data_IF_165183717447
#
_entry.id   IF_165183717447
#
_cell.length_a   1.000
_cell.length_b   1.000
_cell.length_c   1.000
_cell.angle_alpha   90.00
_cell.angle_beta   90.00
_cell.angle_gamma   90.00
#
_symmetry.space_group_name_H-M   'P 1'
#
loop_
_entity.id
_entity.type
_entity.pdbx_description
1 polymer ?
#
# COMPACT_ATOMS: atom_id res chain seq x y z
N UNK A 1 30.47 -82.33 -24.53
CA UNK A 1 29.45 -83.78 -24.29
C UNK A 1 29.20 -83.58 -22.49
N UNK A 2 27.94 -83.59 -21.57
CA UNK A 2 27.22 -83.82 -21.94
C UNK A 2 25.52 -82.93 -21.30
N UNK A 3 24.80 -83.75 -21.81
CA UNK A 3 23.02 -82.77 -21.71
C UNK A 3 22.52 -83.16 -20.07
N UNK A 4 21.97 -81.75 -19.75
CA UNK A 4 20.34 -82.29 -19.36
C UNK A 4 20.65 -81.77 -17.22
N UNK A 5 19.88 -80.92 -17.11
CA UNK A 5 18.35 -80.45 -16.69
C UNK A 5 17.71 -79.40 -16.09
N UNK A 6 16.85 -78.95 -16.32
CA UNK A 6 15.90 -78.27 -15.80
C UNK A 6 14.45 -79.29 -15.53
N UNK A 7 13.82 -78.49 -14.33
CA UNK A 7 12.74 -78.14 -14.54
C UNK A 7 12.42 -77.10 -12.89
N UNK A 8 11.86 -76.30 -12.68
CA UNK A 8 10.55 -75.69 -11.94
C UNK A 8 10.63 -75.99 -10.81
N UNK A 9 10.27 -74.39 -10.29
CA UNK A 9 9.44 -74.25 -9.60
C UNK A 9 9.57 -72.74 -9.02
N UNK A 10 7.98 -72.37 -9.09
CA UNK A 10 7.37 -70.95 -9.13
C UNK A 10 7.17 -70.47 -7.51
N UNK A 11 7.51 -69.18 -6.72
CA UNK A 11 6.46 -68.87 -6.09
C UNK A 11 6.97 -67.35 -5.60
N UNK A 12 5.68 -65.90 -6.57
CA UNK A 12 5.65 -65.52 -5.34
C UNK A 12 6.30 -64.17 -4.90
N UNK A 13 6.48 -63.09 -5.65
CA UNK A 13 5.47 -61.82 -5.47
C UNK A 13 6.12 -60.82 -4.52
N UNK A 14 6.10 -59.48 -4.35
CA UNK A 14 6.21 -58.05 -3.82
C UNK A 14 7.82 -57.52 -3.56
N UNK A 15 8.16 -56.65 -4.43
CA UNK A 15 8.47 -55.81 -3.06
C UNK A 15 9.13 -54.74 -4.41
N UNK A 16 8.10 -53.77 -4.74
CA UNK A 16 8.48 -52.20 -5.10
C UNK A 16 9.31 -51.78 -5.50
N UNK A 17 9.32 -51.64 -6.83
CA UNK A 17 9.62 -50.45 -7.28
C UNK A 17 9.29 -48.73 -6.40
N UNK A 18 10.18 -48.15 -6.20
CA UNK A 18 9.89 -46.55 -6.56
C UNK A 18 10.92 -45.86 -5.08
N UNK A 19 11.92 -44.90 -6.25
CA UNK A 19 12.07 -43.75 -5.98
C UNK A 19 12.37 -43.08 -7.07
N UNK A 20 11.67 -42.35 -7.57
CA UNK A 20 11.54 -41.09 -8.67
C UNK A 20 10.76 -40.06 -8.22
N UNK A 21 11.04 -39.28 -7.33
CA UNK A 21 10.20 -37.82 -7.09
C UNK A 21 11.23 -36.98 -6.67
N UNK A 22 11.38 -35.60 -6.78
CA UNK A 22 10.47 -34.96 -7.58
C UNK A 22 10.96 -33.67 -7.44
N UNK A 23 11.85 -33.25 -8.23
CA UNK A 23 12.49 -31.65 -8.99
C UNK A 23 12.02 -30.91 -9.16
N UNK A 24 10.47 -30.66 -9.31
CA UNK A 24 9.67 -29.42 -9.73
C UNK A 24 8.96 -28.86 -8.81
N UNK A 25 8.68 -27.66 -8.64
CA UNK A 25 7.79 -26.62 -7.56
C UNK A 25 8.47 -25.77 -6.44
N UNK A 26 9.13 -24.71 -7.25
CA UNK A 26 9.30 -23.46 -6.37
C UNK A 26 9.62 -22.36 -7.71
N UNK A 27 8.01 -22.18 -8.15
CA UNK A 27 8.19 -21.13 -8.59
C UNK A 27 6.18 -20.56 -8.83
N UNK A 28 6.03 -20.69 -7.49
CA UNK A 28 4.52 -19.99 -7.72
C UNK A 28 4.12 -19.00 -6.73
N UNK A 29 4.30 -18.58 -5.62
CA UNK A 29 4.18 -18.40 -4.51
C UNK A 29 3.79 -16.94 -4.15
N UNK A 30 4.33 -16.33 -5.71
CA UNK A 30 4.70 -14.61 -5.65
C UNK A 30 3.39 -13.50 -6.39
N UNK A 31 2.74 -14.59 -7.15
CA UNK A 31 1.35 -14.04 -7.54
C UNK A 31 0.47 -13.64 -6.88
N UNK A 32 0.22 -14.38 -5.60
CA UNK A 32 -1.11 -14.35 -4.81
C UNK A 32 -1.02 -12.77 -4.09
N UNK A 33 0.31 -12.71 -3.80
CA UNK A 33 0.26 -11.22 -2.60
C UNK A 33 0.04 -10.26 -3.47
N UNK A 34 0.62 -10.09 -4.81
CA UNK A 34 0.72 -9.32 -5.66
C UNK A 34 -0.64 -8.40 -6.24
N UNK A 35 -1.08 -9.75 -6.42
CA UNK A 35 -3.25 -9.53 -6.54
C UNK A 35 -3.69 -8.93 -5.72
N UNK A 36 -3.45 -9.31 -4.22
CA UNK A 36 -3.68 -8.91 -3.25
C UNK A 36 -3.88 -7.65 -2.71
N UNK A 37 -2.54 -7.05 -2.67
CA UNK A 37 -1.89 -5.92 -2.65
C UNK A 37 -2.95 -4.75 -3.49
N UNK A 38 -2.80 -5.00 -5.01
CA UNK A 38 -3.30 -4.33 -6.18
C UNK A 38 -4.50 -4.00 -5.72
N UNK A 39 -5.84 -5.23 -4.99
CA UNK A 39 -6.54 -4.92 -4.91
C UNK A 39 -7.22 -3.87 -3.71
N UNK A 40 -6.21 -3.74 -2.76
CA UNK A 40 -6.66 -3.25 -1.77
C UNK A 40 -5.70 -1.95 -1.99
N UNK A 41 -4.70 -1.54 -2.70
CA UNK A 41 -4.58 -0.30 -3.34
C UNK A 41 -5.40 -0.09 -4.24
N UNK A 42 -6.20 -0.23 -5.02
CA UNK A 42 -7.79 -0.11 -5.37
C UNK A 42 -8.81 0.42 -4.90
N UNK A 43 -9.03 -0.31 -3.63
CA UNK A 43 -10.01 0.19 -2.18
C UNK A 43 -9.72 0.95 -1.45
N UNK A 44 -8.39 1.63 -1.59
CA UNK A 44 -7.78 2.83 -0.41
C UNK A 44 -8.82 3.97 -0.64
N UNK A 45 -9.11 4.77 0.18
CA UNK A 45 -10.30 5.93 -0.07
C UNK A 45 -9.06 6.53 0.44
N UNK A 46 -9.07 8.16 -0.29
CA UNK A 46 -7.81 9.16 0.03
C UNK A 46 -9.50 10.11 0.51
N UNK A 47 -9.38 10.82 1.52
CA UNK A 47 -10.76 11.56 1.60
C UNK A 47 -11.69 11.33 0.86
N UNK A 48 -12.32 10.07 0.77
CA UNK A 48 -13.23 9.90 0.25
C UNK A 48 -13.13 9.21 -1.08
N UNK A 49 -12.26 9.76 -1.83
CA UNK A 49 -12.25 9.41 -3.55
C UNK A 49 -11.10 8.02 -3.54
N UNK A 50 -11.49 7.16 -4.49
CA UNK A 50 -10.45 5.72 -4.44
C UNK A 50 -9.60 6.42 -6.26
N UNK A 51 -8.82 5.72 -6.27
CA UNK A 51 -8.12 6.02 -7.77
C UNK A 51 -9.10 5.32 -8.62
N UNK A 52 -10.54 4.40 -8.43
CA UNK A 52 -11.43 3.91 -9.29
C UNK A 52 -12.62 5.47 -9.37
N UNK A 53 -12.28 6.26 -8.58
CA UNK A 53 -14.06 7.07 -8.51
C UNK A 53 -13.69 8.10 -9.59
N UNK A 54 -14.83 7.92 -10.42
CA UNK A 54 -15.06 8.38 -11.82
C UNK A 54 -14.49 10.09 -11.32
N UNK A 55 -14.36 10.63 -12.33
CA UNK A 55 -14.20 12.42 -12.39
C UNK A 55 -15.10 12.65 -12.18
N UNK A 56 -16.70 12.38 -12.70
CA UNK A 56 -17.88 13.14 -12.36
C UNK A 56 -18.21 13.22 -10.81
N UNK A 57 -17.45 12.54 -10.55
CA UNK A 57 -18.17 11.93 -8.61
C UNK A 57 -17.36 13.02 -8.02
N UNK A 58 -16.59 12.99 -8.22
CA UNK A 58 -15.11 13.57 -7.21
C UNK A 58 -15.42 15.03 -6.54
N UNK A 59 -15.73 15.94 -7.67
CA UNK A 59 -16.00 17.46 -7.25
C UNK A 59 -16.97 17.12 -5.89
N UNK A 60 -18.30 16.48 -6.19
CA UNK A 60 -19.29 15.99 -5.13
C UNK A 60 -19.12 15.71 -3.61
N UNK A 61 -18.03 14.53 -3.98
CA UNK A 61 -17.75 13.59 -2.56
C UNK A 61 -16.61 14.72 -1.82
N UNK A 62 -15.87 15.67 -2.74
CA UNK A 62 -14.89 16.35 -1.82
C UNK A 62 -15.59 17.67 -1.34
N UNK A 63 -16.94 18.33 -1.64
CA UNK A 63 -17.43 19.12 -1.44
C UNK A 63 -18.44 19.10 -0.39
N UNK A 64 -18.85 17.47 -0.61
CA UNK A 64 -19.51 17.38 0.76
C UNK A 64 -19.13 16.98 2.13
N UNK A 65 -17.63 17.02 1.94
CA UNK A 65 -16.70 16.92 3.13
C UNK A 65 -16.19 18.23 3.15
N UNK A 66 -16.44 19.49 2.60
CA UNK A 66 -16.03 20.85 2.90
C UNK A 66 -14.92 21.20 2.34
N UNK A 67 -14.21 20.74 1.06
CA UNK A 67 -13.42 20.81 0.43
C UNK A 67 -13.93 21.66 -0.65
N UNK A 68 -13.17 23.28 -1.07
CA UNK A 68 -13.51 24.26 -1.88
C UNK A 68 -12.50 23.37 -3.21
N UNK A 69 -13.27 23.75 -4.20
CA UNK A 69 -12.29 23.28 -5.80
C UNK A 69 -11.63 24.46 -6.20
N UNK A 70 -10.38 24.54 -5.92
CA UNK A 70 -9.05 25.98 -6.23
C UNK A 70 -9.37 26.10 -7.59
N UNK A 71 -9.08 24.88 -8.57
CA UNK A 71 -8.70 24.64 -9.54
C UNK A 71 -9.40 22.77 -10.44
N UNK A 72 -9.21 22.49 -11.48
CA UNK A 72 -9.80 21.50 -12.14
C UNK A 72 -8.86 20.31 -11.53
N UNK A 73 -7.68 20.40 -10.85
CA UNK A 73 -7.08 19.43 -10.04
C UNK A 73 -7.00 19.65 -8.79
N UNK A 74 -6.72 20.74 -7.97
CA UNK A 74 -6.76 20.94 -6.71
C UNK A 74 -8.21 21.55 -6.12
N UNK A 75 -8.00 20.84 -4.91
CA UNK A 75 -8.87 20.78 -3.53
C UNK A 75 -8.62 21.04 -2.12
N UNK A 76 -8.95 22.30 -2.10
CA UNK A 76 -8.47 22.83 -0.51
C UNK A 76 -9.34 23.18 1.00
N UNK A 77 -9.21 22.59 1.85
CA UNK A 77 -9.99 22.81 3.06
C UNK A 77 -9.15 23.21 4.40
N UNK A 78 -9.75 23.97 5.07
CA UNK A 78 -8.53 24.69 6.08
C UNK A 78 -10.01 24.78 7.12
N UNK A 79 -9.15 23.89 8.27
CA UNK A 79 -10.12 24.19 9.77
C UNK A 79 -8.88 24.40 11.02
N UNK A 80 -9.64 25.16 12.37
CA UNK A 80 -8.97 25.24 13.24
C UNK A 80 -8.43 23.80 13.55
N UNK A 81 -7.04 23.53 13.88
CA UNK A 81 -6.73 22.46 14.42
C UNK A 81 -6.31 23.26 16.00
N UNK A 82 -5.19 22.14 16.93
CA UNK A 82 -4.92 22.22 18.42
C UNK A 82 -4.06 23.44 17.99
N UNK A 83 -4.02 24.51 19.38
CA UNK A 83 -3.09 25.47 19.90
C UNK A 83 -3.73 26.55 19.32
N UNK A 84 -4.38 27.15 18.58
CA UNK A 84 -4.23 28.01 17.70
C UNK A 84 -4.02 28.54 16.49
N UNK A 85 -3.40 26.74 16.09
CA UNK A 85 -2.91 26.84 14.35
C UNK A 85 -4.33 26.80 13.63
N UNK A 86 -3.95 26.60 11.75
CA UNK A 86 -4.82 26.27 11.49
C UNK A 86 -4.55 25.08 10.30
N UNK A 87 -5.24 23.76 10.35
CA UNK A 87 -4.79 22.89 9.38
C UNK A 87 -5.43 23.36 7.83
N UNK A 88 -4.30 23.22 6.95
CA UNK A 88 -4.96 23.40 5.29
C UNK A 88 -4.37 21.88 4.69
N UNK A 89 -5.57 21.45 4.59
CA UNK A 89 -5.98 20.18 3.74
C UNK A 89 -5.97 20.66 2.31
N UNK A 90 -5.12 19.53 1.28
CA UNK A 90 -5.18 19.97 0.45
C UNK A 90 -5.62 18.47 -0.55
N UNK A 91 -6.38 18.27 -1.20
CA UNK A 91 -6.43 16.98 -2.46
C UNK A 91 -6.13 17.26 -3.85
N UNK A 92 -4.91 16.82 -5.08
CA UNK A 92 -4.59 17.00 -5.80
C UNK A 92 -5.10 15.75 -6.80
N UNK A 93 -5.72 16.00 -8.08
CA UNK A 93 -6.05 14.69 -8.61
C UNK A 93 -5.32 15.16 -10.16
N UNK A 94 -4.85 14.31 -10.56
CA UNK A 94 -4.33 14.11 -11.53
C UNK A 94 -4.56 12.76 -12.26
N UNK A 95 -4.98 13.16 -13.82
CA UNK A 95 -5.78 11.98 -14.33
C UNK A 95 -5.37 12.53 -15.91
N UNK A 96 -4.07 11.76 -16.50
CA UNK A 96 -3.89 12.05 -17.77
C UNK A 96 -3.82 10.52 -18.53
N UNK A 97 -3.23 10.50 -20.11
CA UNK A 97 -3.76 9.72 -20.89
C UNK A 97 -2.64 8.24 -20.03
N UNK A 98 -2.12 8.71 -19.31
CA UNK A 98 -1.01 7.83 -18.90
C UNK A 98 -0.67 7.30 -17.32
N UNK A 99 -1.63 8.08 -16.73
CA UNK A 99 -2.14 7.78 -15.06
C UNK A 99 -3.02 8.63 -14.82
N UNK A 100 -3.37 7.84 -13.60
CA UNK A 100 -3.93 8.20 -12.37
C UNK A 100 -3.55 8.50 -11.41
N UNK A 101 -3.41 9.74 -10.44
CA UNK A 101 -2.97 10.14 -9.20
C UNK A 101 -4.04 11.35 -8.33
N UNK A 102 -4.26 10.74 -6.92
CA UNK A 102 -4.89 10.75 -6.26
C UNK A 102 -3.22 11.49 -4.59
N UNK A 103 -3.37 12.66 -4.29
CA UNK A 103 -2.10 12.97 -3.76
C UNK A 103 -3.07 13.96 -2.91
N UNK A 104 -2.98 13.47 -1.04
CA UNK A 104 -3.68 14.51 -0.01
C UNK A 104 -2.59 14.91 0.70
N UNK A 105 -2.47 16.29 1.03
CA UNK A 105 -1.65 16.57 2.14
C UNK A 105 -2.38 17.72 3.12
N UNK A 106 -1.79 17.76 4.86
CA UNK A 106 -2.55 18.37 5.23
C UNK A 106 -0.82 18.71 6.22
N UNK A 107 -0.80 20.20 5.91
CA UNK A 107 0.01 21.02 6.48
C UNK A 107 -0.45 21.66 7.71
N UNK A 108 0.24 22.55 8.76
CA UNK A 108 -0.41 23.31 10.18
C UNK A 108 0.33 24.79 9.82
N UNK A 109 -0.75 25.69 9.19
CA UNK A 109 -0.49 26.98 8.89
C UNK A 109 -0.77 27.56 10.52
N UNK A 110 -0.62 29.25 10.17
CA UNK A 110 -0.40 30.19 11.30
C UNK A 110 0.45 30.28 12.10
N UNK A 111 0.64 31.66 12.17
CA UNK A 111 2.25 32.38 13.13
C UNK A 111 2.70 31.79 13.95
N UNK A 112 4.07 32.25 14.35
CA UNK A 112 4.86 31.76 15.46
C UNK A 112 4.45 31.02 16.55
N UNK A 113 4.02 29.50 17.31
CA UNK A 113 4.03 29.44 18.71
C UNK A 113 5.64 29.11 19.48
N UNK A 114 5.57 29.95 20.11
CA UNK A 114 6.59 29.51 21.07
C UNK A 114 6.49 28.29 21.96
N UNK A 115 5.42 27.40 21.45
CA UNK A 115 4.93 26.38 22.26
C UNK A 115 6.11 24.73 22.01
N UNK A 116 6.52 23.86 22.59
CA UNK A 116 7.01 22.85 21.57
C UNK A 116 6.48 22.19 20.98
N UNK A 117 7.02 21.13 19.88
CA UNK A 117 6.52 20.62 18.92
C UNK A 117 6.08 19.18 19.93
N UNK A 118 4.99 18.29 20.49
CA UNK A 118 5.60 17.32 20.45
C UNK A 118 5.48 16.39 19.84
N UNK A 119 6.76 15.68 19.65
CA UNK A 119 7.33 15.05 18.86
C UNK A 119 6.20 14.06 18.70
N UNK A 120 5.87 12.91 19.80
CA UNK A 120 5.35 11.71 19.49
C UNK A 120 3.70 11.89 19.84
N UNK A 121 2.95 13.05 19.60
CA UNK A 121 1.80 12.94 19.57
C UNK A 121 1.03 12.35 18.28
N UNK A 122 0.17 12.07 18.22
CA UNK A 122 -0.07 10.68 17.55
C UNK A 122 -0.87 11.53 15.92
N UNK A 123 -0.76 10.92 15.18
CA UNK A 123 -1.21 11.07 13.44
C UNK A 123 -2.98 11.32 13.77
N UNK A 124 -3.39 13.30 13.62
CA UNK A 124 -5.49 12.97 13.75
C UNK A 124 -5.76 12.04 13.40
N UNK A 125 -6.91 11.96 14.43
CA UNK A 125 -7.80 10.71 14.23
C UNK A 125 -8.61 10.31 12.83
N UNK A 126 -8.41 11.92 11.70
CA UNK A 126 -9.36 12.18 10.48
C UNK A 126 -8.33 11.44 9.57
N UNK A 127 -7.25 11.23 10.01
CA UNK A 127 -6.25 10.64 8.78
C UNK A 127 -5.83 8.81 9.12
N UNK A 128 -5.55 8.71 10.44
CA UNK A 128 -5.00 7.76 10.75
C UNK A 128 -5.33 6.79 10.43
N UNK A 129 -7.02 6.12 10.25
CA UNK A 129 -7.17 4.80 9.71
C UNK A 129 -6.58 5.07 8.04
N UNK A 130 -6.64 6.30 7.01
CA UNK A 130 -6.76 5.94 5.64
C UNK A 130 -4.78 6.21 5.69
N UNK A 131 -3.59 6.44 6.58
CA UNK A 131 -2.47 6.28 6.79
C UNK A 131 -2.21 4.44 6.86
N UNK A 132 -2.39 3.84 8.11
CA UNK A 132 -2.69 2.62 7.94
C UNK A 132 -2.79 1.67 7.20
N UNK A 133 -4.29 2.27 6.77
CA UNK A 133 -4.77 0.94 5.25
C UNK A 133 -3.55 1.31 4.03
N UNK A 134 -2.82 2.21 3.85
CA UNK A 134 -1.96 2.59 2.76
C UNK A 134 -0.51 1.84 3.71
N UNK A 135 -0.10 2.00 4.68
CA UNK A 135 0.79 1.38 5.38
C UNK A 135 0.59 0.09 5.00
N UNK A 136 -0.14 -0.59 5.46
CA UNK A 136 -0.91 -2.14 5.88
C UNK A 136 -1.14 -3.06 4.18
N UNK A 137 -1.27 -2.26 3.56
CA UNK A 137 -0.87 -2.64 1.82
C UNK A 137 0.52 -2.94 1.71
N UNK A 138 0.97 -2.04 1.83
CA UNK A 138 2.69 -1.87 1.07
C UNK A 138 3.76 -2.58 2.15
N UNK A 139 3.37 -2.57 3.35
CA UNK A 139 4.44 -3.17 4.44
C UNK A 139 4.41 -4.12 5.25
N UNK A 140 2.85 -4.71 4.94
CA UNK A 140 2.45 -6.01 5.94
C UNK A 140 2.42 -7.21 4.91
N UNK A 141 2.77 -8.04 5.27
CA UNK A 141 2.38 -9.60 4.67
C UNK A 141 3.70 -9.38 3.68
N UNK A 142 4.49 -8.46 3.58
CA UNK A 142 5.99 -8.98 2.74
C UNK A 142 7.02 -9.52 3.38
N UNK A 143 7.91 -9.64 2.28
CA UNK A 143 9.13 -10.40 2.84
C UNK A 143 9.88 -8.71 3.34
N UNK A 144 10.83 -10.13 4.16
CA UNK A 144 11.98 -8.88 5.53
C UNK A 144 12.70 -7.81 4.25
N UNK A 145 13.51 -8.27 2.76
CA UNK A 145 13.93 -8.01 1.89
C UNK A 145 12.91 -6.70 1.12
N UNK A 146 11.30 -6.91 0.62
CA UNK A 146 10.77 -5.97 0.62
C UNK A 146 10.26 -4.56 1.38
N UNK A 147 10.22 -5.48 2.87
CA UNK A 147 9.95 -4.07 3.66
C UNK A 147 11.21 -3.23 3.56
N UNK A 148 12.62 -3.81 3.36
CA UNK A 148 13.93 -2.86 3.52
C UNK A 148 14.09 -1.95 2.25
N UNK A 149 13.44 -2.25 1.20
CA UNK A 149 13.94 -1.71 -0.20
C UNK A 149 13.03 -0.86 -0.17
N UNK A 150 11.52 -0.83 0.74
CA UNK A 150 10.99 0.05 0.76
C UNK A 150 10.59 1.08 1.82
N UNK A 151 12.09 0.62 2.81
CA UNK A 151 11.90 1.74 3.63
C UNK A 151 10.93 1.85 4.81
N UNK A 152 10.09 0.45 4.85
CA UNK A 152 9.17 0.24 5.81
C UNK A 152 9.38 0.94 7.24
N UNK A 153 9.26 1.81 7.97
CA UNK A 153 9.19 2.58 9.43
C UNK A 153 8.65 1.59 9.93
N UNK A 154 8.86 0.81 11.51
CA UNK A 154 8.31 0.66 12.80
C UNK A 154 6.53 1.24 12.76
N UNK A 155 5.52 0.31 12.53
CA UNK A 155 4.00 1.51 12.60
C UNK A 155 3.84 1.97 14.16
N UNK A 156 3.59 3.05 14.07
CA UNK A 156 3.02 3.97 15.21
C UNK A 156 2.04 4.27 15.11
N UNK A 157 1.54 5.12 16.42
CA UNK A 157 0.35 5.77 16.44
C UNK A 157 1.19 7.12 16.15
N UNK A 158 2.39 7.49 16.00
CA UNK A 158 2.96 9.31 16.71
C UNK A 158 3.54 9.07 14.75
N UNK A 159 4.24 8.19 13.88
CA UNK A 159 4.54 7.97 12.81
C UNK A 159 4.18 6.83 12.27
N UNK A 160 3.42 7.33 10.74
CA UNK A 160 3.16 6.03 9.75
C UNK A 160 3.73 6.60 8.60
N UNK A 161 4.71 6.13 8.35
CA UNK A 161 5.80 6.24 7.08
C UNK A 161 6.56 5.06 6.38
N UNK A 162 6.68 5.11 5.12
CA UNK A 162 7.97 4.02 4.41
C UNK A 162 8.52 4.89 3.39
N UNK A 163 9.17 4.62 2.48
CA UNK A 163 10.11 5.28 1.46
C UNK A 163 10.72 6.93 1.87
N UNK A 164 11.13 7.31 3.17
CA UNK A 164 11.10 8.20 3.51
C UNK A 164 10.37 9.48 2.99
N UNK A 165 9.10 9.67 2.72
CA UNK A 165 7.95 10.53 1.96
C UNK A 165 8.69 10.84 0.75
N UNK A 166 9.04 10.02 0.02
CA UNK A 166 8.91 9.73 -1.36
C UNK A 166 7.91 8.76 -2.13
N UNK A 167 8.13 8.94 -3.24
CA UNK A 167 7.13 7.96 -4.58
C UNK A 167 8.27 6.33 -4.34
N UNK A 168 7.37 5.59 -4.25
CA UNK A 168 8.08 4.29 -4.32
C UNK A 168 7.09 3.39 -5.18
N UNK A 169 7.35 2.55 -5.93
CA UNK A 169 6.99 1.67 -6.95
C UNK A 169 6.47 0.54 -6.13
N UNK A 170 5.28 0.63 -5.56
CA UNK A 170 4.73 -0.85 -5.33
C UNK A 170 4.41 -2.64 -6.16
N UNK A 171 3.64 -2.00 -7.18
CA UNK A 171 4.13 -2.89 -8.27
C UNK A 171 4.50 -2.41 -9.53
N UNK A 172 4.07 -3.24 -10.92
CA UNK A 172 4.16 -2.26 -12.66
C UNK A 172 2.93 -1.59 -12.51
N UNK A 173 2.26 -1.03 -11.88
CA UNK A 173 1.00 -0.65 -12.19
C UNK A 173 1.22 0.54 -11.08
N UNK A 174 0.86 0.62 -9.65
CA UNK A 174 1.22 1.44 -8.75
C UNK A 174 2.66 1.87 -7.96
N UNK A 175 2.09 3.45 -7.88
CA UNK A 175 3.33 4.00 -6.59
C UNK A 175 2.91 4.65 -6.10
N UNK A 176 3.42 4.81 -4.90
CA UNK A 176 2.34 4.91 -3.66
C UNK A 176 3.27 5.80 -2.52
N UNK A 177 2.65 6.84 -1.94
CA UNK A 177 3.55 8.02 -0.64
C UNK A 177 2.69 7.92 0.72
N UNK A 178 3.70 7.73 1.20
CA UNK A 178 3.21 7.84 2.58
C UNK A 178 4.33 8.25 3.38
N UNK A 179 4.14 9.65 4.32
CA UNK A 179 4.69 10.16 5.61
C UNK A 179 3.12 10.81 6.52
N UNK A 180 2.86 10.35 7.34
CA UNK A 180 2.38 10.95 8.43
C UNK A 180 2.33 11.13 9.62
N UNK A 181 1.96 12.33 9.97
CA UNK A 181 2.48 12.59 11.70
C UNK A 181 1.75 13.57 12.60
N UNK A 182 2.05 13.55 13.29
CA UNK A 182 1.23 15.40 13.83
C UNK A 182 0.49 16.53 13.14
N UNK A 183 2.24 16.83 12.69
CA UNK A 183 2.69 17.81 11.90
C UNK A 183 2.03 17.71 10.91
N UNK A 184 2.65 17.21 9.85
CA UNK A 184 1.85 17.37 8.36
C UNK A 184 1.89 15.76 8.12
N UNK A 185 0.71 15.32 7.46
CA UNK A 185 0.29 14.28 6.27
C UNK A 185 0.66 14.51 5.37
N UNK A 186 0.73 13.42 4.13
CA UNK A 186 0.98 13.47 2.66
C UNK A 186 0.98 12.00 2.11
N UNK A 187 0.10 11.69 1.64
CA UNK A 187 -0.59 10.30 1.24
C UNK A 187 -1.21 10.26 -0.39
N UNK A 188 -0.42 9.67 -0.95
CA UNK A 188 -0.80 9.72 -2.68
C UNK A 188 -0.54 7.77 -3.05
N UNK A 189 -1.58 7.59 -4.28
CA UNK A 189 -1.53 7.14 -4.87
C UNK A 189 -1.61 7.09 -6.50
N UNK A 190 -0.53 6.45 -6.81
CA UNK A 190 -0.25 6.94 -8.57
C UNK A 190 -0.48 5.12 -9.63
N UNK A 191 -1.88 5.67 -10.19
CA UNK A 191 -1.76 4.48 -10.73
C UNK A 191 -1.53 4.60 -12.64
N UNK A 192 -0.79 3.57 -13.58
CA UNK A 192 -0.41 3.43 -14.82
C UNK A 192 -1.32 2.28 -15.20
N UNK A 193 -2.10 2.51 -16.57
CA UNK A 193 -3.08 1.63 -16.82
C UNK A 193 -2.17 0.43 -17.64
#
# INVERSE_FOLDING_TARGET
MQRYNAPSDSFRSGFLLLWINALLFVFALNSHATSTEKQQLQAIEIAGISINTSSEMIAGILQAQGYKQINESLYTKQEQAHSGRNAIYRVEIENTATFHQITYSRSLGGGRVKSPIVHDAPVPASEIDMAQQLYRAVCTNTSAEIQKERSCEPLTSANIRFGHGQWIQSDAHFAVLLDATNASTTIGIKHTP
#
